data_IF_339739871349
#
_entry.id   IF_339739871349
#
_cell.length_a   1.000
_cell.length_b   1.000
_cell.length_c   1.000
_cell.angle_alpha   90.00
_cell.angle_beta   90.00
_cell.angle_gamma   90.00
#
_symmetry.space_group_name_H-M   'P 1'
#
loop_
_entity.id
_entity.type
_entity.pdbx_description
1 polymer ?
#
# COMPACT_ATOMS: atom_id res chain seq x y z
N UNK A 1 5.68 -20.22 -17.10
CA UNK A 1 6.45 -19.36 -16.81
C UNK A 1 6.11 -19.06 -14.95
N UNK A 2 6.95 -19.03 -14.33
CA UNK A 2 6.79 -18.78 -12.99
C UNK A 2 6.07 -17.45 -12.62
N UNK A 3 5.19 -17.53 -12.80
CA UNK A 3 4.30 -16.05 -12.91
C UNK A 3 4.17 -16.33 -11.23
N UNK A 4 4.30 -16.54 -10.65
CA UNK A 4 3.74 -16.63 -9.08
C UNK A 4 5.06 -15.38 -8.32
N UNK A 5 4.09 -13.95 -8.23
CA UNK A 5 5.23 -13.01 -7.81
C UNK A 5 5.83 -13.20 -6.39
N UNK A 6 6.88 -12.90 -6.38
CA UNK A 6 7.66 -13.65 -5.05
C UNK A 6 7.09 -12.28 -3.58
N UNK A 7 7.03 -12.86 -2.68
CA UNK A 7 6.49 -12.22 -1.51
C UNK A 7 7.42 -10.62 -1.08
N UNK A 8 8.73 -10.66 -1.75
CA UNK A 8 9.92 -9.74 -1.50
C UNK A 8 9.59 -8.72 -2.78
N UNK A 9 8.41 -9.11 -3.81
CA UNK A 9 8.32 -7.79 -4.52
C UNK A 9 6.63 -7.17 -4.12
N UNK A 10 6.37 -7.65 -3.35
CA UNK A 10 4.88 -7.36 -2.77
C UNK A 10 4.79 -6.20 -1.20
N UNK A 11 4.23 -4.79 -2.09
CA UNK A 11 4.38 -3.81 -0.93
C UNK A 11 3.86 -4.20 -0.01
N UNK A 12 4.69 -4.17 1.51
CA UNK A 12 3.60 -4.62 2.71
C UNK A 12 2.62 -3.62 3.05
N UNK A 13 2.11 -4.23 3.60
CA UNK A 13 0.50 -3.30 4.08
C UNK A 13 0.97 -2.01 4.95
N UNK A 14 0.64 -0.98 4.20
CA UNK A 14 1.14 0.41 5.68
C UNK A 14 0.19 -0.11 6.34
N UNK A 15 0.86 0.49 7.78
CA UNK A 15 0.29 0.91 8.79
C UNK A 15 -0.36 2.23 8.97
N UNK A 16 -1.46 1.55 9.54
CA UNK A 16 -2.56 3.27 9.74
C UNK A 16 -1.85 4.05 11.08
N UNK A 17 -1.34 5.38 10.69
CA UNK A 17 -1.30 6.19 11.93
C UNK A 17 -2.14 6.34 13.01
N UNK A 18 -1.79 6.45 13.84
CA UNK A 18 -2.91 6.72 15.07
C UNK A 18 -3.59 8.16 15.06
N UNK A 19 -4.68 7.87 15.69
CA UNK A 19 -5.55 9.95 15.47
C UNK A 19 -4.78 10.56 16.33
N UNK A 20 -3.53 10.65 17.07
CA UNK A 20 -2.92 11.33 17.84
C UNK A 20 -1.61 11.83 16.70
N UNK A 21 -1.35 10.82 15.86
CA UNK A 21 -0.50 10.87 15.32
C UNK A 21 -0.09 12.14 13.95
N UNK A 22 -0.13 12.54 14.50
CA UNK A 22 0.74 14.13 13.45
C UNK A 22 -0.10 14.54 12.54
N UNK A 23 -0.99 15.57 12.64
CA UNK A 23 -1.84 16.29 11.73
C UNK A 23 -1.81 17.69 11.66
N UNK A 24 -0.67 18.42 12.39
CA UNK A 24 -0.74 19.91 13.15
C UNK A 24 0.42 20.86 13.36
N UNK A 25 0.68 21.68 13.56
CA UNK A 25 1.36 22.83 12.98
C UNK A 25 2.58 22.51 13.18
N UNK A 26 3.40 21.42 14.04
CA UNK A 26 4.35 20.98 14.89
C UNK A 26 4.75 19.84 13.55
N UNK A 27 4.10 19.69 12.95
CA UNK A 27 4.53 17.95 12.03
C UNK A 27 4.75 18.57 10.63
N UNK A 28 6.12 19.42 11.08
CA UNK A 28 7.05 19.50 9.65
C UNK A 28 6.12 19.46 8.20
N UNK A 29 6.70 19.07 7.08
CA UNK A 29 6.46 19.81 5.76
C UNK A 29 5.44 18.65 5.19
N UNK A 30 5.14 17.40 5.83
CA UNK A 30 4.02 16.37 6.02
C UNK A 30 3.56 15.67 6.83
N UNK A 31 1.90 15.75 6.50
CA UNK A 31 1.47 15.14 7.46
C UNK A 31 1.79 13.62 7.85
N UNK A 32 1.55 12.92 8.64
CA UNK A 32 1.44 11.35 8.78
C UNK A 32 0.73 10.61 7.91
N UNK A 33 -0.62 11.24 7.95
CA UNK A 33 -1.47 10.65 6.98
C UNK A 33 -1.66 10.71 5.64
N UNK A 34 -0.94 11.56 5.07
CA UNK A 34 -0.26 11.89 3.76
C UNK A 34 0.25 10.69 3.57
N UNK A 35 1.40 10.28 3.81
CA UNK A 35 2.28 9.52 4.15
C UNK A 35 1.59 8.36 4.21
N UNK A 36 0.87 8.07 4.84
CA UNK A 36 -0.01 6.83 4.94
C UNK A 36 -0.89 6.70 3.99
N UNK A 37 -1.75 7.95 3.19
CA UNK A 37 -2.55 7.52 2.14
C UNK A 37 -2.05 7.18 0.76
N UNK A 38 -0.54 8.26 0.59
CA UNK A 38 0.32 7.77 -0.70
C UNK A 38 1.10 6.87 -0.35
N UNK A 39 1.37 5.74 0.51
CA UNK A 39 1.88 4.25 0.35
C UNK A 39 0.69 3.36 0.34
N UNK A 40 -1.00 3.63 0.90
CA UNK A 40 -2.03 2.92 0.96
C UNK A 40 -2.30 2.87 -0.65
N UNK A 41 -2.39 3.86 -1.19
CA UNK A 41 -2.44 3.85 -2.88
C UNK A 41 -1.95 3.05 -3.35
N UNK A 42 -0.72 3.24 -3.38
CA UNK A 42 0.42 2.14 -4.30
C UNK A 42 -0.02 0.12 -3.92
N UNK A 43 -0.08 0.47 -2.64
CA UNK A 43 -0.38 -0.86 -2.07
C UNK A 43 -1.62 -1.53 -2.87
N UNK A 44 -2.83 -0.51 -2.49
CA UNK A 44 -3.77 -1.16 -3.19
C UNK A 44 -3.85 -1.24 -4.41
N UNK A 45 -2.86 -0.46 -5.32
CA UNK A 45 -3.20 -0.63 -6.71
C UNK A 45 -2.55 -1.72 -7.02
N UNK A 46 -1.49 -2.28 -6.28
CA UNK A 46 -0.28 -3.41 -6.14
C UNK A 46 -1.72 -4.88 -6.34
N UNK A 47 -2.61 -4.90 -5.04
CA UNK A 47 -3.71 -5.33 -4.83
C UNK A 47 -4.70 -5.94 -5.68
N UNK A 48 -5.00 -4.80 -6.69
CA UNK A 48 -5.99 -5.11 -7.82
C UNK A 48 -5.29 -5.91 -8.85
N UNK A 49 -3.92 -5.48 -9.33
CA UNK A 49 -3.19 -6.19 -10.44
C UNK A 49 -3.12 -7.58 -9.76
N UNK A 50 -2.59 -7.67 -8.48
CA UNK A 50 -2.63 -9.19 -8.51
C UNK A 50 -3.89 -10.07 -8.58
N UNK A 51 -5.31 -9.49 -7.76
CA UNK A 51 -6.54 -9.82 -8.04
C UNK A 51 -6.89 -10.78 -9.32
N UNK A 52 -6.34 -9.05 -10.44
CA UNK A 52 -6.58 -9.65 -11.76
C UNK A 52 -5.76 -10.89 -12.38
N UNK A 53 -4.12 -10.84 -12.04
CA UNK A 53 -3.47 -11.64 -12.85
C UNK A 53 -4.09 -13.18 -12.11
N UNK A 54 -4.37 -13.57 -10.57
CA UNK A 54 -5.10 -14.63 -10.14
C UNK A 54 -6.23 -14.83 -10.47
N UNK A 55 -7.07 -14.20 -10.75
CA UNK A 55 -8.57 -14.61 -11.53
C UNK A 55 -8.62 -15.14 -13.29
N UNK A 56 -7.13 -14.35 -13.88
CA UNK A 56 -6.62 -14.79 -15.27
C UNK A 56 -6.03 -16.22 -14.92
N UNK A 57 -5.48 -16.56 -13.74
CA UNK A 57 -4.71 -18.11 -14.07
C UNK A 57 -5.53 -18.80 -13.77
N UNK A 58 -6.85 -18.42 -13.34
CA UNK A 58 -8.09 -19.55 -12.92
C UNK A 58 -9.17 -20.36 -14.02
N UNK A 59 -8.51 -19.61 -14.58
CA UNK A 59 -9.41 -20.01 -16.40
C UNK A 59 -8.23 -20.92 -17.21
#
# INVERSE_FOLDING_TARGET
MDTTPKPDELLPPPTPPEDWECCGSECGDACIFQIYYHQKEAYDKQQRELAQMHTDAAK
#
